data_IF_586903069847
#
_entry.id   IF_586903069847
#
_cell.length_a   1.000
_cell.length_b   1.000
_cell.length_c   1.000
_cell.angle_alpha   90.00
_cell.angle_beta   90.00
_cell.angle_gamma   90.00
#
_symmetry.space_group_name_H-M   'P 1'
#
loop_
_entity.id
_entity.type
_entity.pdbx_description
1 polymer ?
#
# COMPACT_ATOMS: atom_id res chain seq x y z
N UNK A 1 31.31 -1.18 -32.52
CA UNK A 1 31.60 -2.51 -31.26
C UNK A 1 32.07 -2.40 -30.01
N UNK A 2 33.15 -1.80 -30.36
CA UNK A 2 34.01 -1.67 -29.00
C UNK A 2 33.36 -0.48 -28.09
N UNK A 3 32.72 0.80 -28.51
CA UNK A 3 31.91 1.99 -27.80
C UNK A 3 30.68 1.52 -27.37
N UNK A 4 29.36 0.77 -28.32
CA UNK A 4 28.50 -0.31 -27.64
C UNK A 4 28.97 -0.67 -26.43
N UNK A 5 29.34 -1.07 -26.11
CA UNK A 5 29.93 -2.09 -25.29
C UNK A 5 30.13 -1.53 -23.92
N UNK A 6 31.38 -0.55 -24.56
CA UNK A 6 31.37 0.09 -23.35
C UNK A 6 30.55 1.27 -22.77
N UNK A 7 29.95 1.84 -23.42
CA UNK A 7 28.25 2.71 -22.94
C UNK A 7 27.48 1.45 -22.24
N UNK A 8 27.55 0.28 -22.91
CA UNK A 8 26.25 -1.03 -21.99
C UNK A 8 27.07 -1.17 -20.12
N UNK A 9 28.88 -1.21 -20.69
CA UNK A 9 29.18 -1.61 -19.46
C UNK A 9 29.34 -0.49 -18.78
N UNK A 10 28.65 1.00 -18.85
CA UNK A 10 28.99 1.89 -18.01
C UNK A 10 27.55 2.00 -17.91
N UNK A 11 26.31 1.84 -18.32
CA UNK A 11 24.93 1.96 -17.54
C UNK A 11 24.92 0.77 -16.67
N UNK A 12 25.26 -0.44 -16.76
CA UNK A 12 25.12 -1.45 -15.94
C UNK A 12 25.53 -0.99 -14.54
N UNK A 13 26.76 -0.47 -14.76
CA UNK A 13 28.07 -0.22 -13.09
C UNK A 13 27.08 0.81 -12.65
N UNK A 14 26.64 1.95 -13.39
CA UNK A 14 25.84 3.07 -12.92
C UNK A 14 24.57 2.65 -12.10
N UNK A 15 23.65 2.54 -12.88
CA UNK A 15 22.30 1.31 -12.22
C UNK A 15 22.81 1.05 -10.87
N UNK A 16 23.48 -0.14 -11.26
CA UNK A 16 24.24 -1.37 -10.03
C UNK A 16 24.50 -0.15 -8.85
N UNK A 17 25.33 0.87 -8.78
CA UNK A 17 25.98 1.67 -7.98
C UNK A 17 24.74 2.24 -7.26
N UNK A 18 23.99 3.04 -8.48
CA UNK A 18 22.48 3.87 -7.40
C UNK A 18 21.54 2.89 -7.06
N UNK A 19 21.25 1.93 -7.41
CA UNK A 19 20.69 1.17 -6.76
C UNK A 19 21.39 0.12 -5.56
N UNK A 20 22.51 -0.31 -5.60
CA UNK A 20 22.70 -0.69 -4.00
C UNK A 20 23.23 0.36 -2.75
N UNK A 21 23.10 2.11 -3.23
CA UNK A 21 22.70 2.66 -2.26
C UNK A 21 21.65 2.93 -2.21
N UNK A 22 20.52 3.87 -2.39
CA UNK A 22 19.57 4.45 -2.90
C UNK A 22 18.45 3.22 -2.01
N UNK A 23 17.89 1.95 -2.94
CA UNK A 23 17.45 0.99 -3.05
C UNK A 23 17.02 0.32 -1.36
N UNK A 24 17.85 0.11 -1.10
CA UNK A 24 18.15 -0.55 0.76
C UNK A 24 17.45 0.45 1.96
N UNK A 25 18.05 1.64 1.63
CA UNK A 25 17.69 2.76 2.48
C UNK A 25 16.14 3.28 2.46
N UNK A 26 15.51 3.24 1.11
CA UNK A 26 14.08 3.78 1.02
C UNK A 26 13.22 2.76 1.43
N UNK A 27 13.95 1.10 1.37
CA UNK A 27 12.91 0.00 1.93
C UNK A 27 13.12 0.55 3.23
N UNK A 28 14.42 0.75 3.76
CA UNK A 28 14.11 0.89 5.26
C UNK A 28 13.44 1.35 5.72
N UNK A 29 13.02 3.11 5.22
CA UNK A 29 11.92 4.04 5.44
C UNK A 29 10.52 3.48 5.31
N UNK A 30 10.71 2.34 4.04
CA UNK A 30 8.95 1.90 3.65
C UNK A 30 8.83 0.96 4.66
N UNK A 31 9.77 -0.05 5.29
CA UNK A 31 9.68 -0.98 6.69
C UNK A 31 8.94 0.24 7.73
N UNK A 32 9.17 1.10 8.32
CA UNK A 32 9.23 2.03 9.41
C UNK A 32 7.74 2.34 9.18
N UNK A 33 7.51 3.24 7.84
CA UNK A 33 6.31 3.65 7.30
C UNK A 33 5.28 2.97 7.62
N UNK A 34 5.51 1.04 7.36
CA UNK A 34 4.47 0.34 7.45
C UNK A 34 4.12 -0.16 9.47
N UNK A 35 5.15 -0.54 9.85
CA UNK A 35 5.67 -0.89 10.84
C UNK A 35 4.65 0.14 11.98
N UNK A 36 4.66 1.63 11.31
CA UNK A 36 3.65 2.41 12.41
C UNK A 36 2.42 2.63 12.39
N UNK A 37 1.97 1.67 11.05
CA UNK A 37 0.66 1.56 10.62
C UNK A 37 -0.22 0.20 10.97
N UNK A 38 0.80 -0.70 11.56
CA UNK A 38 0.20 -1.80 12.05
C UNK A 38 0.43 -2.28 13.51
N UNK A 39 1.54 -1.46 14.21
CA UNK A 39 1.28 -1.79 15.87
C UNK A 39 -0.12 -1.15 16.56
N UNK A 40 -0.24 -0.24 15.74
CA UNK A 40 -2.06 0.21 16.67
C UNK A 40 -2.20 -1.05 16.89
N UNK A 41 -2.58 -2.17 16.05
CA UNK A 41 -3.33 -3.47 16.20
C UNK A 41 -3.07 -4.16 17.33
N UNK A 42 -1.63 -3.76 17.73
CA UNK A 42 -0.80 -4.86 18.55
C UNK A 42 -1.15 -4.05 20.04
N UNK A 43 -1.13 -2.61 20.05
CA UNK A 43 -1.97 -1.86 21.04
C UNK A 43 -3.05 -2.07 21.49
N UNK A 44 -3.35 -2.17 20.77
CA UNK A 44 -5.26 -2.11 21.10
C UNK A 44 -5.74 -3.31 22.21
N UNK A 45 -4.54 -4.29 22.12
CA UNK A 45 -5.33 -5.32 22.96
C UNK A 45 -5.13 -4.65 24.35
N UNK A 46 -4.23 -3.62 24.73
CA UNK A 46 -4.19 -3.09 26.04
C UNK A 46 -4.59 -1.63 26.16
N UNK A 47 -4.46 -0.75 25.19
CA UNK A 47 -4.53 0.33 25.17
C UNK A 47 -5.81 0.54 25.23
N UNK A 48 -6.97 -0.21 24.72
CA UNK A 48 -8.35 0.00 24.45
C UNK A 48 -8.62 0.12 25.97
N UNK A 49 -8.16 -0.27 26.89
CA UNK A 49 -8.99 -0.38 28.40
C UNK A 49 -8.13 0.39 29.26
N UNK A 50 -7.12 0.56 28.97
CA UNK A 50 -6.39 1.46 29.77
C UNK A 50 -7.01 2.84 29.49
N UNK A 51 -6.72 3.09 28.10
CA UNK A 51 -7.59 4.70 28.07
C UNK A 51 -9.26 4.77 27.60
N UNK A 52 -9.80 3.45 28.12
CA UNK A 52 -11.44 3.33 28.44
C UNK A 52 -11.76 4.26 26.68
N UNK A 53 -11.32 3.12 25.87
CA UNK A 53 -12.45 3.10 24.44
C UNK A 53 -12.89 2.16 23.57
N UNK A 54 -13.61 2.45 23.21
CA UNK A 54 -14.74 1.25 22.33
C UNK A 54 -13.83 0.61 21.46
N UNK A 55 -14.24 -0.43 20.89
CA UNK A 55 -13.60 -0.91 19.25
C UNK A 55 -14.21 0.27 18.04
N UNK A 56 -15.35 0.63 18.56
CA UNK A 56 -15.59 2.36 17.52
C UNK A 56 -15.08 3.24 17.39
N UNK A 57 -14.43 3.62 18.86
CA UNK A 57 -13.14 4.68 18.50
C UNK A 57 -12.04 4.22 18.23
N UNK A 58 -11.82 3.31 18.46
CA UNK A 58 -10.01 2.75 17.60
C UNK A 58 -10.52 2.48 16.40
N UNK A 59 -11.70 2.24 15.94
CA UNK A 59 -11.74 1.50 14.40
C UNK A 59 -11.83 3.22 13.67
N UNK A 60 -12.62 4.01 14.54
CA UNK A 60 -12.43 6.04 13.92
C UNK A 60 -11.26 5.79 13.66
N UNK A 61 -10.69 6.33 15.26
CA UNK A 61 -9.03 6.36 15.39
C UNK A 61 -7.97 5.77 14.12
N UNK A 62 -8.09 4.39 13.83
CA UNK A 62 -7.28 3.45 12.72
C UNK A 62 -7.99 4.23 11.45
N UNK A 63 -9.31 4.18 11.44
CA UNK A 63 -9.68 4.82 9.94
C UNK A 63 -9.20 6.25 9.62
N UNK A 64 -9.81 7.15 10.77
CA UNK A 64 -9.44 8.41 10.55
C UNK A 64 -7.88 9.57 10.18
N UNK A 65 -6.94 8.70 10.09
CA UNK A 65 -5.46 8.29 9.61
C UNK A 65 -5.68 8.50 7.99
N UNK A 66 -6.34 8.08 7.64
CA UNK A 66 -6.35 7.50 6.14
C UNK A 66 -7.44 9.02 5.35
N UNK A 67 -7.94 9.69 6.43
CA UNK A 67 -8.59 11.34 6.12
C UNK A 67 -7.36 12.28 6.12
N UNK A 68 -6.65 12.24 7.44
CA UNK A 68 -5.62 13.08 7.40
C UNK A 68 -4.56 12.72 6.15
N UNK A 69 -3.80 11.17 5.73
CA UNK A 69 -3.15 11.03 4.63
C UNK A 69 -4.04 11.69 3.35
N UNK A 70 -5.20 11.50 2.61
CA UNK A 70 -5.68 11.92 1.73
C UNK A 70 -6.21 13.35 1.54
N UNK A 71 -6.06 14.26 3.02
CA UNK A 71 -6.30 15.55 2.50
C UNK A 71 -4.68 16.28 1.93
N UNK A 72 -4.14 15.72 3.12
CA UNK A 72 -2.67 16.50 2.76
C UNK A 72 -1.47 15.51 1.52
N UNK A 73 -2.03 14.63 1.21
CA UNK A 73 -1.40 14.13 -0.01
C UNK A 73 -0.74 15.08 -1.32
N UNK A 74 -2.07 16.04 -1.86
CA UNK A 74 -1.82 16.67 -2.86
C UNK A 74 -0.71 17.70 -2.70
N UNK A 75 -1.14 18.35 -1.95
CA UNK A 75 -0.58 19.36 -0.49
C UNK A 75 1.15 19.32 -0.45
N UNK A 76 1.18 17.84 0.07
CA UNK A 76 2.68 17.57 0.20
C UNK A 76 3.79 17.30 -0.77
N UNK A 77 2.64 16.51 -1.59
CA UNK A 77 3.52 16.38 -3.10
C UNK A 77 3.85 17.54 -3.36
N UNK A 78 3.46 18.61 -3.45
CA UNK A 78 3.16 19.91 -4.39
C UNK A 78 4.58 20.28 -3.05
N UNK A 79 4.69 20.38 -2.36
CA UNK A 79 5.89 20.69 -1.19
C UNK A 79 7.00 20.14 -1.31
N UNK A 80 7.17 18.92 -1.83
CA UNK A 80 8.17 17.85 -2.39
C UNK A 80 8.85 18.84 -3.63
N UNK A 81 7.98 19.07 -4.35
CA UNK A 81 8.69 19.21 -5.75
C UNK A 81 9.10 20.96 -5.25
N UNK A 82 8.71 21.32 -4.58
CA UNK A 82 9.96 22.86 -4.28
C UNK A 82 10.53 22.96 -3.18
N UNK A 83 10.30 21.77 -2.12
CA UNK A 83 11.49 21.71 -1.51
C UNK A 83 12.73 20.80 -1.86
N UNK A 84 12.49 19.79 -2.53
CA UNK A 84 13.33 18.91 -2.73
C UNK A 84 13.17 17.73 -2.05
N UNK A 85 13.12 16.22 -2.69
CA UNK A 85 13.40 14.93 -2.29
C UNK A 85 13.59 14.84 -0.67
N UNK A 86 14.94 15.42 -0.87
CA UNK A 86 15.68 14.80 0.70
C UNK A 86 15.05 15.43 1.75
N UNK A 87 15.02 17.09 1.55
CA UNK A 87 14.53 18.01 2.54
C UNK A 87 12.82 17.32 3.10
N UNK A 88 12.04 17.22 1.82
CA UNK A 88 10.99 16.72 2.50
C UNK A 88 10.19 15.43 3.16
N UNK A 89 11.37 14.34 2.37
CA UNK A 89 11.10 13.04 3.08
C UNK A 89 11.92 13.22 4.36
N UNK A 90 12.64 13.86 4.53
CA UNK A 90 13.23 13.82 5.93
C UNK A 90 12.20 14.44 6.43
N UNK A 91 11.69 15.47 6.36
CA UNK A 91 10.65 16.07 7.18
C UNK A 91 9.15 15.16 7.77
N UNK A 92 9.38 14.39 6.40
CA UNK A 92 7.80 13.55 6.99
C UNK A 92 8.58 12.64 7.70
N UNK A 93 9.46 12.00 7.58
CA UNK A 93 10.18 11.34 8.47
C UNK A 93 10.05 11.54 9.99
N UNK A 94 10.65 12.70 9.88
CA UNK A 94 10.65 13.28 11.67
C UNK A 94 9.74 13.94 12.21
N UNK A 95 8.84 14.39 11.25
CA UNK A 95 7.18 15.03 12.01
C UNK A 95 6.52 13.65 12.08
N UNK A 96 6.50 12.55 11.78
CA UNK A 96 5.83 11.79 12.11
C UNK A 96 6.15 10.49 13.14
N UNK A 97 7.46 10.84 13.24
CA UNK A 97 8.12 9.77 13.90
C UNK A 97 7.61 10.28 15.52
N UNK A 98 8.01 12.04 15.45
CA UNK A 98 7.10 12.35 16.78
C UNK A 98 5.52 12.04 17.10
N UNK A 99 5.01 12.23 15.85
CA UNK A 99 3.60 11.94 16.07
C UNK A 99 3.32 10.66 16.66
N UNK A 100 3.98 9.62 16.15
CA UNK A 100 3.65 8.40 16.44
C UNK A 100 4.47 7.76 17.88
N UNK A 101 5.66 8.99 18.27
CA UNK A 101 6.15 8.62 20.01
C UNK A 101 5.13 9.39 20.56
N UNK A 102 4.38 10.23 20.45
CA UNK A 102 3.27 10.83 21.54
C UNK A 102 2.26 9.82 21.70
N UNK A 103 1.98 8.98 20.67
CA UNK A 103 1.13 8.03 20.60
C UNK A 103 1.16 7.76 22.24
N UNK A 104 2.39 7.02 22.52
CA UNK A 104 2.36 6.50 23.74
C UNK A 104 1.98 7.36 24.91
N UNK A 105 1.67 8.85 24.75
CA UNK A 105 1.10 9.90 26.30
C UNK A 105 -0.16 9.65 26.20
N UNK A 106 -0.82 9.42 25.44
CA UNK A 106 -2.43 9.67 24.97
C UNK A 106 -3.17 9.21 26.69
N UNK A 107 -4.16 9.69 26.71
CA UNK A 107 -5.13 9.17 27.95
C UNK A 107 -6.57 8.93 27.48
N UNK A 108 -6.82 9.86 26.53
CA UNK A 108 -8.07 9.69 25.87
C UNK A 108 -8.34 8.94 24.46
N UNK A 109 -9.75 8.98 24.24
CA UNK A 109 -9.94 8.58 22.77
C UNK A 109 -10.04 9.96 21.84
N UNK A 110 -10.56 10.98 22.44
CA UNK A 110 -10.00 12.38 21.63
C UNK A 110 -8.80 12.27 21.12
N UNK A 111 -7.82 12.49 22.13
CA UNK A 111 -6.29 12.44 22.04
C UNK A 111 -5.74 11.74 20.82
N UNK A 112 -6.25 10.48 21.09
CA UNK A 112 -6.10 9.42 20.49
C UNK A 112 -6.59 9.64 18.83
N UNK A 113 -7.72 10.29 18.16
CA UNK A 113 -8.17 10.35 17.39
C UNK A 113 -7.57 11.30 16.66
N UNK A 114 -7.07 12.69 17.60
CA UNK A 114 -6.30 13.74 16.95
C UNK A 114 -5.17 13.50 16.28
N UNK A 115 -4.51 12.62 17.22
CA UNK A 115 -3.20 12.43 16.50
C UNK A 115 -2.93 11.29 15.77
N UNK A 116 -3.97 10.13 15.46
CA UNK A 116 -4.15 9.43 14.49
C UNK A 116 -4.49 10.36 13.12
N UNK A 117 -4.98 11.90 13.22
CA UNK A 117 -5.18 12.63 11.80
C UNK A 117 -3.90 13.30 11.72
N UNK A 118 -3.69 13.50 12.86
CA UNK A 118 -2.23 13.98 12.22
C UNK A 118 -1.08 13.68 12.07
N UNK A 119 -1.09 12.18 12.57
CA UNK A 119 0.02 11.26 11.78
C UNK A 119 -0.46 10.92 10.20
N UNK A 120 -1.80 10.68 9.73
CA UNK A 120 -2.12 10.82 8.73
C UNK A 120 -1.66 12.17 7.99
N UNK A 121 -1.46 13.15 8.52
CA UNK A 121 -1.25 14.58 7.66
C UNK A 121 0.57 14.51 7.30
N UNK A 122 1.38 13.98 8.55
CA UNK A 122 2.65 13.89 8.66
C UNK A 122 3.02 12.96 7.43
N UNK A 123 2.62 11.51 7.34
CA UNK A 123 3.07 10.39 6.86
C UNK A 123 2.80 11.49 5.02
N UNK A 124 1.96 11.45 5.21
CA UNK A 124 1.04 12.28 3.86
C UNK A 124 1.99 12.47 2.64
N UNK A 125 2.22 11.66 1.22
CA UNK A 125 2.88 12.28 0.32
C UNK A 125 4.31 11.28 0.14
N UNK A 126 4.71 10.55 1.81
CA UNK A 126 6.25 9.81 1.83
C UNK A 126 5.61 8.79 0.40
N UNK A 127 4.96 8.10 0.42
CA UNK A 127 5.08 6.55 -1.02
C UNK A 127 4.94 7.44 -2.05
N UNK A 128 4.03 8.90 -2.70
CA UNK A 128 4.54 9.06 -4.09
C UNK A 128 5.42 10.03 -3.98
N UNK A 129 5.78 10.48 -3.41
CA UNK A 129 7.61 11.09 -2.79
C UNK A 129 9.09 9.89 -2.74
N UNK A 130 8.67 9.37 -2.76
CA UNK A 130 9.73 8.55 -2.53
C UNK A 130 9.62 7.71 -4.36
N UNK A 131 8.31 7.13 -5.37
CA UNK A 131 8.24 7.08 -6.38
C UNK A 131 8.44 8.28 -6.93
N UNK A 132 8.34 9.64 -6.86
CA UNK A 132 8.77 10.71 -7.70
C UNK A 132 10.54 10.51 -7.36
N UNK A 133 11.24 10.39 -6.16
CA UNK A 133 12.55 10.33 -6.26
C UNK A 133 13.28 9.46 -7.11
N UNK A 134 12.79 8.34 -6.68
CA UNK A 134 13.23 6.92 -7.51
C UNK A 134 12.94 7.54 -9.90
N UNK A 135 12.30 8.38 -9.72
CA UNK A 135 11.94 9.00 -11.20
C UNK A 135 13.33 9.33 -11.61
N UNK A 136 14.09 10.32 -10.76
CA UNK A 136 14.82 11.20 -10.64
C UNK A 136 16.49 10.86 -10.77
N UNK A 137 16.22 9.22 -10.70
CA UNK A 137 17.24 8.31 -10.37
C UNK A 137 17.71 7.51 -11.21
N UNK A 138 16.09 6.81 -11.72
CA UNK A 138 16.43 5.94 -12.86
C UNK A 138 15.59 5.92 -14.39
N UNK A 139 16.40 5.74 -15.37
CA UNK A 139 15.57 5.76 -16.56
C UNK A 139 14.60 4.94 -16.84
N UNK A 140 13.66 5.70 -17.90
CA UNK A 140 12.59 4.85 -17.59
C UNK A 140 12.56 3.21 -17.58
N UNK A 141 12.90 2.38 -18.37
CA UNK A 141 14.26 0.73 -18.87
C UNK A 141 13.91 0.32 -17.43
N UNK A 142 14.51 0.85 -16.65
CA UNK A 142 14.89 0.13 -14.84
C UNK A 142 13.46 0.36 -14.18
N UNK A 143 12.52 1.75 -14.20
CA UNK A 143 11.62 2.29 -12.85
C UNK A 143 10.75 0.67 -12.72
N UNK A 144 9.98 0.02 -13.26
CA UNK A 144 9.64 -1.11 -13.46
C UNK A 144 10.29 -2.36 -12.22
N UNK A 145 11.34 -2.24 -12.42
CA UNK A 145 12.33 -3.58 -11.77
C UNK A 145 12.68 -2.86 -10.41
N UNK A 146 13.26 -1.43 -10.48
CA UNK A 146 13.37 -0.50 -9.14
C UNK A 146 12.20 -0.24 -8.14
N UNK A 147 10.83 0.03 -8.57
CA UNK A 147 9.47 0.09 -8.31
C UNK A 147 9.04 -1.22 -7.06
N UNK A 148 9.16 -2.44 -7.92
CA UNK A 148 8.59 -3.47 -7.51
C UNK A 148 9.95 -3.76 -6.45
N UNK A 149 11.00 -3.65 -6.41
CA UNK A 149 12.41 -3.71 -5.60
C UNK A 149 11.55 -2.51 -4.19
N UNK A 150 11.56 -2.13 -4.56
CA UNK A 150 11.03 -1.32 -3.66
C UNK A 150 9.73 -1.62 -2.73
N UNK A 151 9.12 -2.13 -3.50
CA UNK A 151 7.51 -2.63 -2.88
C UNK A 151 7.58 -4.27 -2.23
N UNK A 152 8.73 -4.53 -2.26
CA UNK A 152 9.09 -5.95 -1.29
C UNK A 152 9.49 -5.59 0.51
N UNK A 153 9.26 -4.20 0.45
CA UNK A 153 9.28 -3.71 2.06
C UNK A 153 8.08 -3.89 2.82
N UNK A 154 6.96 -4.45 1.91
CA UNK A 154 5.65 -4.00 2.56
C UNK A 154 5.43 -5.82 2.84
N UNK A 155 5.63 -6.60 2.41
CA UNK A 155 5.44 -7.99 3.18
C UNK A 155 6.83 -7.93 4.23
N UNK A 156 7.87 -7.86 4.02
CA UNK A 156 8.84 -7.78 5.05
C UNK A 156 8.51 -7.08 6.15
N UNK A 157 8.08 -5.96 6.09
CA UNK A 157 7.25 -5.03 7.22
C UNK A 157 6.03 -5.40 8.02
N UNK A 158 5.24 -6.21 7.22
CA UNK A 158 4.42 -6.95 7.79
C UNK A 158 4.62 -8.50 8.72
N UNK A 159 5.97 -8.72 7.77
CA UNK A 159 6.10 -9.76 8.62
C UNK A 159 7.17 -9.64 9.97
N UNK A 160 8.09 -8.86 10.00
CA UNK A 160 9.03 -8.67 11.12
C UNK A 160 7.83 -7.65 11.98
N UNK A 161 7.22 -6.65 12.01
CA UNK A 161 6.29 -5.81 12.14
C UNK A 161 5.66 -6.62 13.63
N UNK A 162 4.94 -7.72 13.15
CA UNK A 162 4.38 -8.00 14.40
C UNK A 162 4.85 -8.49 15.70
N UNK A 163 6.23 -9.49 15.57
CA UNK A 163 7.04 -9.69 16.29
C UNK A 163 8.10 -8.26 17.04
N UNK A 164 8.46 -7.42 16.22
CA UNK A 164 9.29 -5.98 17.20
C UNK A 164 8.39 -5.40 18.03
N UNK A 165 6.78 -5.43 17.65
CA UNK A 165 5.81 -4.80 18.38
C UNK A 165 5.57 -5.45 19.64
N UNK A 166 5.37 -6.74 19.59
CA UNK A 166 5.12 -7.69 20.45
C UNK A 166 5.88 -7.45 21.17
N UNK A 167 7.29 -7.67 20.55
CA UNK A 167 8.31 -7.64 21.86
C UNK A 167 9.05 -6.61 22.31
N UNK A 168 8.73 -5.76 21.65
CA UNK A 168 8.58 -4.14 22.41
C UNK A 168 7.34 -3.93 23.71
N UNK A 169 6.29 -4.20 23.57
CA UNK A 169 4.98 -4.16 24.50
C UNK A 169 5.32 -5.14 25.75
N UNK A 170 6.28 -6.53 25.12
CA UNK A 170 6.37 -7.52 26.03
C UNK A 170 7.58 -6.92 27.42
N UNK A 171 8.66 -6.67 26.74
CA UNK A 171 9.77 -5.58 27.26
C UNK A 171 9.30 -4.46 28.38
N UNK A 172 8.42 -4.01 27.54
CA UNK A 172 7.65 -2.94 28.79
C UNK A 172 7.09 -3.27 30.28
N UNK A 173 5.96 -4.50 29.59
CA UNK A 173 5.27 -4.86 30.54
C UNK A 173 6.48 -5.27 31.75
N UNK A 174 7.61 -6.04 31.38
CA UNK A 174 8.45 -6.84 32.45
C UNK A 174 9.15 -5.71 33.20
N UNK A 175 9.26 -4.28 32.83
CA UNK A 175 10.28 -3.45 33.48
C UNK A 175 9.07 -2.41 34.50
N UNK A 176 7.50 -2.73 34.46
CA UNK A 176 6.83 -2.41 34.93
C UNK A 176 6.11 -0.76 34.26
N UNK A 177 6.46 -0.74 33.13
CA UNK A 177 5.71 0.27 32.46
C UNK A 177 4.56 -0.19 31.32
N UNK A 178 3.81 0.57 31.04
CA UNK A 178 2.71 0.11 29.68
C UNK A 178 3.20 -0.68 28.86
N UNK A 179 3.16 -1.53 28.54
CA UNK A 179 3.99 -2.31 26.88
C UNK A 179 3.35 -1.26 25.64
N UNK A 180 2.01 -0.94 25.48
CA UNK A 180 1.66 -0.23 24.34
C UNK A 180 2.78 1.04 24.06
N UNK A 181 2.94 2.03 25.14
CA UNK A 181 3.38 3.50 25.33
C UNK A 181 4.69 2.74 25.01
N UNK A 182 5.50 2.27 25.47
CA UNK A 182 6.65 1.98 25.39
C UNK A 182 6.82 1.65 23.90
N UNK A 183 6.29 0.95 23.42
CA UNK A 183 6.15 0.20 21.77
C UNK A 183 6.11 1.32 20.91
N UNK A 184 4.70 2.48 21.05
CA UNK A 184 5.23 3.61 20.70
C UNK A 184 6.05 4.46 20.24
N UNK A 185 7.10 4.63 21.94
CA UNK A 185 7.63 5.96 21.58
C UNK A 185 9.32 4.80 21.24
N UNK A 186 9.21 4.00 21.07
CA UNK A 186 10.43 3.16 20.49
C UNK A 186 10.51 3.01 19.05
N UNK A 187 9.08 2.76 18.47
CA UNK A 187 9.32 3.02 16.93
C UNK A 187 8.98 4.14 16.83
N UNK A 188 8.94 5.35 17.13
CA UNK A 188 8.72 6.47 16.39
C UNK A 188 10.22 7.31 16.73
N UNK A 189 11.30 6.22 17.09
CA UNK A 189 12.61 6.77 17.78
C UNK A 189 13.65 6.83 16.11
N UNK A 190 13.36 5.30 15.63
CA UNK A 190 14.15 5.13 14.61
C UNK A 190 13.23 5.77 13.33
N UNK A 191 12.28 6.45 13.34
CA UNK A 191 11.76 7.06 12.17
C UNK A 191 12.45 8.55 12.32
N UNK A 192 12.81 8.91 13.05
CA UNK A 192 13.04 10.55 13.51
C UNK A 192 14.36 10.41 13.13
N UNK A 193 15.04 9.63 13.61
CA UNK A 193 16.92 9.11 13.34
C UNK A 193 17.17 8.63 12.06
N UNK A 194 16.12 8.06 11.18
CA UNK A 194 16.15 7.84 9.51
C UNK A 194 16.09 9.43 8.99
N UNK A 195 15.09 9.98 9.46
CA UNK A 195 15.03 11.25 9.00
C UNK A 195 16.01 12.33 9.08
N UNK A 196 16.55 11.96 10.44
CA UNK A 196 17.78 12.75 10.21
C UNK A 196 19.23 12.15 8.96
N UNK A 197 19.41 10.99 9.16
CA UNK A 197 20.39 10.44 8.42
C UNK A 197 19.69 10.69 6.58
N UNK A 198 18.52 10.95 6.37
CA UNK A 198 18.14 11.37 4.84
C UNK A 198 18.64 12.44 4.59
N UNK A 199 18.80 13.61 5.54
CA UNK A 199 19.41 14.99 5.19
C UNK A 199 20.77 14.52 4.85
N UNK A 200 21.41 14.05 4.96
CA UNK A 200 22.76 13.07 4.88
C UNK A 200 22.99 12.43 3.79
N UNK A 201 22.22 11.45 3.96
CA UNK A 201 22.45 10.08 2.79
C UNK A 201 21.64 10.83 1.55
N UNK A 202 20.70 11.45 1.52
CA UNK A 202 20.00 11.13 0.22
C UNK A 202 20.55 12.22 -0.76
N UNK A 203 20.26 12.43 -1.63
CA UNK A 203 20.66 13.45 -2.68
C UNK A 203 19.88 13.91 -3.64
N UNK A 204 19.37 15.24 -3.52
CA UNK A 204 18.39 15.59 -4.37
C UNK A 204 17.81 15.06 -5.82
N UNK A 205 19.24 15.22 -6.39
CA UNK A 205 19.44 14.95 -8.44
C UNK A 205 20.48 14.07 -8.38
N UNK A 206 21.16 13.63 -9.44
CA UNK A 206 21.84 13.46 -10.09
C UNK A 206 23.18 14.20 -10.58
N UNK A 207 23.02 15.78 -10.34
CA UNK A 207 23.89 16.56 -10.77
C UNK A 207 24.71 16.71 -9.34
N UNK A 208 24.02 16.73 -8.21
CA UNK A 208 25.08 17.20 -6.75
C UNK A 208 25.67 15.54 -5.89
N UNK A 209 25.30 13.98 -6.98
CA UNK A 209 25.62 12.75 -6.51
C UNK A 209 27.41 12.68 -6.67
N UNK A 210 27.99 13.41 -5.20
CA UNK A 210 29.77 13.25 -5.63
C UNK A 210 30.06 11.95 -5.04
N UNK A 211 29.12 10.73 -4.97
CA UNK A 211 29.37 9.31 -5.35
C UNK A 211 29.51 8.54 -6.19
N UNK A 212 28.92 9.37 -7.64
CA UNK A 212 28.94 9.00 -8.58
C UNK A 212 30.29 9.05 -9.16
N UNK A 213 31.09 8.71 -10.49
CA UNK A 213 32.09 9.15 -11.68
C UNK A 213 31.61 10.53 -12.44
N UNK A 214 32.32 11.11 -12.75
CA UNK A 214 32.00 12.11 -13.40
C UNK A 214 31.18 11.54 -14.72
N UNK A 215 31.74 10.08 -15.50
CA UNK A 215 31.10 9.94 -16.97
C UNK A 215 30.18 9.12 -16.14
N UNK A 216 29.39 8.23 -15.10
CA UNK A 216 28.69 7.67 -14.57
C UNK A 216 27.29 8.90 -14.47
N UNK A 217 27.84 10.21 -13.69
CA UNK A 217 27.16 11.03 -13.63
C UNK A 217 26.18 12.03 -15.12
N UNK A 218 27.46 12.13 -16.10
CA UNK A 218 27.22 12.82 -17.23
C UNK A 218 26.14 11.57 -17.83
N UNK A 219 26.75 10.37 -18.05
CA UNK A 219 25.85 9.52 -18.83
C UNK A 219 24.14 9.23 -18.00
N UNK A 220 24.24 9.15 -17.17
CA UNK A 220 22.70 9.45 -16.21
C UNK A 220 21.97 10.67 -16.46
N UNK A 221 22.17 11.92 -16.38
CA UNK A 221 22.09 13.62 -16.52
C UNK A 221 21.32 13.29 -18.83
N UNK A 222 22.17 13.35 -19.27
CA UNK A 222 21.92 13.04 -21.07
C UNK A 222 20.65 12.11 -20.85
N UNK A 223 20.71 10.95 -20.27
CA UNK A 223 19.66 9.87 -20.41
C UNK A 223 18.70 10.67 -19.75
N UNK A 224 18.26 11.37 -18.96
CA UNK A 224 17.13 11.41 -17.86
C UNK A 224 16.48 13.04 -19.28
N UNK A 225 17.61 13.43 -19.33
CA UNK A 225 17.27 14.72 -20.24
C UNK A 225 16.64 14.39 -21.62
N UNK A 226 17.08 13.38 -22.50
CA UNK A 226 17.08 12.78 -23.22
C UNK A 226 15.42 12.38 -23.28
N UNK A 227 15.18 11.27 -22.03
CA UNK A 227 13.56 10.84 -21.91
C UNK A 227 12.77 12.08 -21.55
N UNK A 228 13.26 13.45 -21.07
CA UNK A 228 12.06 14.17 -20.64
C UNK A 228 11.89 14.77 -22.19
N UNK A 229 12.94 15.33 -22.83
CA UNK A 229 12.31 15.99 -24.16
C UNK A 229 11.28 15.24 -24.73
N UNK A 230 11.54 13.81 -24.79
CA UNK A 230 11.03 13.10 -25.68
C UNK A 230 9.19 13.24 -25.33
N UNK A 231 9.14 13.50 -23.80
CA UNK A 231 8.07 13.16 -23.20
C UNK A 231 7.35 14.79 -23.81
N UNK A 232 8.05 15.47 -23.56
CA UNK A 232 7.50 17.05 -24.23
C UNK A 232 6.85 17.17 -25.30
N UNK A 233 7.67 16.68 -26.16
CA UNK A 233 7.69 16.52 -27.77
C UNK A 233 6.27 15.59 -27.96
N UNK A 234 5.65 14.45 -27.13
CA UNK A 234 5.12 13.87 -27.03
C UNK A 234 4.18 14.33 -26.37
N UNK A 235 3.58 15.59 -26.07
CA UNK A 235 2.79 16.38 -25.26
C UNK A 235 2.02 17.05 -25.97
N UNK A 236 2.24 17.33 -27.51
CA UNK A 236 1.89 18.48 -28.45
C UNK A 236 0.19 18.42 -29.02
N UNK A 237 -0.34 17.61 -28.16
CA UNK A 237 -1.88 17.33 -29.05
C UNK A 237 -2.71 17.34 -26.87
N UNK A 238 -2.21 18.27 -26.01
CA UNK A 238 -2.82 17.82 -25.03
C UNK A 238 -3.74 18.87 -24.48
N UNK A 239 -5.40 18.16 -24.12
CA UNK A 239 -6.47 18.82 -23.62
C UNK A 239 -5.97 19.54 -22.63
N UNK A 240 -6.11 20.62 -21.85
CA UNK A 240 -6.34 21.14 -20.78
C UNK A 240 -6.11 20.32 -19.62
N UNK A 241 -4.95 20.84 -18.77
CA UNK A 241 -5.74 19.75 -17.40
C UNK A 241 -7.18 19.34 -16.81
N UNK A 242 -7.62 20.38 -16.69
CA UNK A 242 -8.77 20.88 -16.67
C UNK A 242 -9.71 19.81 -17.54
N UNK A 243 -10.17 19.54 -18.60
CA UNK A 243 -10.51 18.77 -19.67
C UNK A 243 -10.26 17.16 -19.15
N UNK A 244 -9.23 17.15 -19.28
CA UNK A 244 -8.81 15.80 -18.75
C UNK A 244 -9.12 15.34 -17.55
N UNK A 245 -9.40 15.98 -16.65
CA UNK A 245 -9.99 15.79 -15.20
C UNK A 245 -11.11 15.14 -15.18
N UNK A 246 -11.51 16.13 -16.27
CA UNK A 246 -13.36 16.39 -16.30
C UNK A 246 -13.77 15.21 -17.01
N UNK A 247 -13.11 14.51 -18.52
CA UNK A 247 -12.89 12.95 -18.65
C UNK A 247 -12.62 11.98 -18.40
N UNK A 248 -11.68 12.10 -17.13
CA UNK A 248 -11.40 11.01 -15.54
C UNK A 248 -12.78 10.76 -15.26
N UNK A 249 -13.47 11.63 -14.74
CA UNK A 249 -14.31 11.74 -13.99
C UNK A 249 -15.41 11.43 -14.29
N UNK A 250 -15.66 11.43 -15.80
CA UNK A 250 -16.95 11.02 -16.90
C UNK A 250 -16.75 9.45 -16.76
N UNK A 251 -15.33 8.79 -17.19
CA UNK A 251 -15.10 7.62 -17.30
C UNK A 251 -15.89 6.47 -16.36
N UNK A 252 -16.75 5.59 -17.11
CA UNK A 252 -17.13 4.74 -15.72
C UNK A 252 -16.43 3.50 -15.42
N UNK A 253 -15.87 3.24 -16.30
CA UNK A 253 -14.63 2.20 -16.25
C UNK A 253 -13.37 2.89 -15.15
N UNK A 254 -13.09 3.83 -15.10
CA UNK A 254 -12.23 4.32 -13.92
C UNK A 254 -12.82 4.52 -12.12
N UNK A 255 -14.16 4.79 -12.75
CA UNK A 255 -15.00 4.06 -11.54
C UNK A 255 -15.69 2.84 -10.93
N UNK A 256 -15.89 2.12 -12.05
CA UNK A 256 -15.73 0.81 -12.11
C UNK A 256 -14.25 0.32 -11.32
N UNK A 257 -13.25 0.65 -11.86
CA UNK A 257 -11.83 0.22 -11.25
C UNK A 257 -11.81 0.59 -9.74
N UNK A 258 -12.13 1.60 -9.38
CA UNK A 258 -11.79 2.44 -8.16
C UNK A 258 -12.74 1.71 -7.05
N UNK A 259 -14.04 1.34 -7.58
CA UNK A 259 -14.84 0.45 -6.72
C UNK A 259 -14.36 -0.75 -6.16
N UNK A 260 -13.72 -1.28 -7.45
CA UNK A 260 -12.99 -2.83 -7.38
C UNK A 260 -11.93 -2.86 -6.39
N UNK A 261 -11.30 -1.40 -6.46
CA UNK A 261 -9.94 -1.51 -5.54
C UNK A 261 -10.27 -1.33 -4.33
N UNK A 262 -11.39 -0.43 -3.47
CA UNK A 262 -12.07 -0.25 -2.77
C UNK A 262 -12.48 -1.62 -2.01
N UNK A 263 -13.04 -2.11 -2.68
CA UNK A 263 -13.39 -3.43 -2.27
C UNK A 263 -12.30 -4.74 -1.77
N UNK A 264 -11.51 -4.44 -2.90
CA UNK A 264 -10.12 -6.04 -2.84
C UNK A 264 -9.34 -4.82 -0.89
N UNK A 265 -9.07 -4.31 -1.18
CA UNK A 265 -8.45 -3.79 -0.57
C UNK A 265 -8.66 -3.38 1.26
N UNK A 266 -10.15 -3.46 1.39
CA UNK A 266 -10.87 -3.13 2.50
C UNK A 266 -10.69 -4.21 3.12
N UNK A 267 -10.37 -5.72 2.68
CA UNK A 267 -9.98 -6.90 3.28
C UNK A 267 -8.29 -7.01 3.95
N UNK A 268 -7.23 -6.40 2.92
CA UNK A 268 -5.90 -6.13 4.04
C UNK A 268 -6.52 -4.87 5.15
N UNK A 269 -6.99 -3.98 4.84
CA UNK A 269 -7.19 -2.89 6.37
C UNK A 269 -7.70 -3.54 7.16
N UNK A 270 -9.31 -4.44 7.13
CA UNK A 270 -9.64 -4.67 8.42
C UNK A 270 -8.34 -5.94 8.74
N UNK A 271 -7.90 -6.50 8.27
CA UNK A 271 -6.84 -7.13 8.99
C UNK A 271 -5.71 -6.83 9.48
N UNK A 272 -5.20 -5.80 8.77
CA UNK A 272 -3.82 -4.96 9.51
C UNK A 272 -4.17 -4.30 11.22
N UNK A 273 -5.43 -3.61 11.12
CA UNK A 273 -5.76 -3.06 12.24
C UNK A 273 -6.67 -4.51 13.40
N UNK A 274 -7.35 -5.23 12.95
CA UNK A 274 -8.15 -6.12 13.75
C UNK A 274 -7.67 -7.80 13.84
N UNK A 275 -6.57 -7.94 13.36
CA UNK A 275 -6.42 -9.60 12.96
C UNK A 275 -5.68 -9.64 14.71
N UNK A 276 -4.58 -9.10 15.27
CA UNK A 276 -4.60 -9.10 16.69
C UNK A 276 -5.55 -9.00 17.94
N UNK A 277 -6.82 -8.08 17.31
CA UNK A 277 -7.86 -8.27 18.46
C UNK A 277 -8.67 -9.60 18.30
N UNK A 278 -8.39 -9.79 17.05
CA UNK A 278 -9.25 -11.00 16.79
C UNK A 278 -8.50 -12.47 16.83
N UNK A 279 -7.18 -12.24 17.16
CA UNK A 279 -6.95 -13.66 17.90
C UNK A 279 -6.89 -13.56 19.52
N UNK A 280 -6.93 -12.41 20.05
CA UNK A 280 -7.20 -11.97 21.55
C UNK A 280 -9.05 -12.43 21.88
N UNK A 281 -9.71 -12.29 21.21
CA UNK A 281 -10.86 -12.71 21.39
C UNK A 281 -11.34 -14.42 21.41
N UNK A 282 -10.56 -15.12 21.47
CA UNK A 282 -10.35 -16.53 21.14
C UNK A 282 -10.00 -16.98 22.62
N UNK A 283 -9.28 -16.29 23.28
CA UNK A 283 -10.14 -16.52 24.83
C UNK A 283 -11.16 -16.43 25.43
N UNK A 284 -11.52 -15.37 24.82
CA UNK A 284 -13.39 -15.45 25.26
C UNK A 284 -14.37 -15.76 24.48
N UNK A 285 -13.90 -16.63 23.35
CA UNK A 285 -15.09 -17.34 22.64
C UNK A 285 -14.29 -18.56 22.87
N UNK A 286 -13.60 -19.34 22.51
CA UNK A 286 -13.23 -21.35 22.80
C UNK A 286 -12.37 -20.99 24.02
N UNK A 287 -12.39 -19.98 24.91
CA UNK A 287 -11.43 -20.42 26.68
C UNK A 287 -9.66 -20.54 26.48
N UNK A 288 -9.15 -20.37 24.89
CA UNK A 288 -7.85 -20.40 24.34
C UNK A 288 -6.77 -19.46 24.95
N UNK A 289 -5.91 -19.92 25.95
CA UNK A 289 -5.12 -18.94 26.19
C UNK A 289 -3.93 -18.44 25.60
N UNK A 290 -3.93 -17.48 24.70
CA UNK A 290 -2.90 -16.83 23.86
C UNK A 290 -1.89 -15.83 24.15
N UNK A 291 -0.85 -16.31 24.53
CA UNK A 291 0.13 -15.32 24.81
C UNK A 291 0.04 -14.23 24.03
N UNK A 292 0.69 -12.66 24.36
CA UNK A 292 1.32 -11.49 23.93
C UNK A 292 1.85 -12.09 22.54
N UNK A 293 3.08 -12.92 22.68
CA UNK A 293 4.13 -13.31 21.97
C UNK A 293 3.29 -14.31 20.87
N UNK A 294 2.34 -15.12 21.62
CA UNK A 294 1.54 -16.04 20.62
C UNK A 294 0.68 -15.49 19.51
N UNK A 295 0.42 -14.55 19.46
CA UNK A 295 -0.24 -12.91 18.85
C UNK A 295 0.18 -12.46 18.34
N UNK A 296 1.34 -12.36 18.53
CA UNK A 296 2.33 -11.00 17.53
C UNK A 296 2.53 -12.63 16.29
N UNK A 297 2.74 -13.68 17.04
CA UNK A 297 3.20 -15.15 16.03
C UNK A 297 2.26 -15.11 14.99
N UNK A 298 1.06 -15.58 15.36
CA UNK A 298 0.21 -15.91 14.78
C UNK A 298 -0.47 -14.69 13.82
N UNK A 299 -0.21 -13.82 14.08
CA UNK A 299 -0.34 -12.38 13.24
C UNK A 299 0.42 -12.21 12.07
N UNK A 300 1.58 -12.84 12.23
CA UNK A 300 2.39 -12.61 11.04
C UNK A 300 2.60 -14.19 9.90
N UNK A 301 1.84 -15.08 10.77
CA UNK A 301 1.48 -16.33 9.77
C UNK A 301 0.25 -15.82 8.65
N UNK A 302 -0.33 -15.26 8.38
CA UNK A 302 -1.29 -14.84 7.03
C UNK A 302 -0.49 -14.26 6.04
N UNK A 303 0.25 -12.79 6.41
CA UNK A 303 1.31 -12.00 5.42
C UNK A 303 2.34 -12.99 5.62
N UNK A 304 2.98 -13.52 5.75
CA UNK A 304 4.26 -14.77 5.54
C UNK A 304 3.51 -15.91 4.05
N UNK A 305 2.24 -16.46 4.11
CA UNK A 305 1.62 -17.49 3.33
C UNK A 305 1.63 -16.44 2.15
N UNK A 306 1.01 -15.03 2.41
CA UNK A 306 0.37 -14.32 1.64
C UNK A 306 1.89 -13.77 0.34
N UNK A 307 2.89 -13.30 1.04
CA UNK A 307 4.23 -13.25 0.46
C UNK A 307 4.49 -14.27 -1.03
N UNK A 308 4.35 -15.84 -0.60
CA UNK A 308 4.27 -16.72 -1.22
C UNK A 308 3.27 -17.11 -2.52
N UNK A 309 1.99 -16.63 -1.64
CA UNK A 309 0.93 -16.71 -2.41
C UNK A 309 0.77 -15.94 -3.43
N UNK A 310 1.16 -14.60 -3.08
CA UNK A 310 0.90 -13.46 -4.19
C UNK A 310 1.81 -13.52 -4.89
N UNK A 311 3.40 -14.33 -4.71
CA UNK A 311 4.50 -14.20 -6.26
C UNK A 311 3.99 -15.69 -6.93
N UNK A 312 3.10 -16.92 -6.40
CA UNK A 312 2.77 -17.76 -7.65
C UNK A 312 1.81 -17.48 -8.38
N UNK A 313 0.36 -16.63 -7.48
CA UNK A 313 -0.80 -16.19 -8.35
C UNK A 313 -0.10 -15.34 -9.29
N UNK A 314 0.71 -14.08 -9.13
CA UNK A 314 0.66 -13.37 -10.11
C UNK A 314 1.85 -14.31 -11.66
N UNK A 315 3.09 -14.96 -11.21
CA UNK A 315 3.18 -16.13 -11.69
C UNK A 315 2.78 -16.79 -12.66
N UNK A 316 1.70 -17.17 -12.50
CA UNK A 316 0.67 -17.75 -13.27
C UNK A 316 -0.80 -17.16 -13.96
N UNK A 317 -0.77 -15.59 -13.62
CA UNK A 317 -1.68 -14.58 -14.22
C UNK A 317 -0.68 -14.15 -15.29
N UNK A 318 0.77 -14.25 -15.11
CA UNK A 318 1.45 -13.61 -16.25
C UNK A 318 1.54 -14.58 -17.74
N UNK A 319 1.83 -16.55 -16.75
CA UNK A 319 2.02 -16.98 -18.04
C UNK A 319 0.64 -16.84 -18.77
N UNK A 320 -0.29 -17.31 -18.48
CA UNK A 320 -2.08 -16.94 -18.86
C UNK A 320 -2.35 -15.50 -19.63
N UNK A 321 -1.87 -14.67 -19.30
CA UNK A 321 -1.84 -13.54 -19.92
C UNK A 321 -3.37 -13.11 -19.29
N UNK A 322 -4.03 -13.59 -18.37
CA UNK A 322 -5.60 -13.60 -17.65
C UNK A 322 -5.72 -12.89 -16.32
N UNK A 323 -5.79 -11.36 -16.66
CA UNK A 323 -5.47 -10.77 -15.49
C UNK A 323 -6.55 -10.67 -14.47
N UNK A 324 -8.03 -10.49 -15.44
CA UNK A 324 -9.04 -10.44 -14.68
C UNK A 324 -9.12 -11.30 -14.44
N UNK A 325 -9.57 -12.42 -14.87
CA UNK A 325 -10.02 -13.47 -14.19
C UNK A 325 -9.12 -13.97 -12.47
N UNK A 326 -7.91 -14.08 -13.21
CA UNK A 326 -6.98 -14.42 -11.82
C UNK A 326 -6.85 -13.41 -10.53
N UNK A 327 -7.23 -11.99 -10.89
CA UNK A 327 -7.70 -11.05 -10.15
C UNK A 327 -9.10 -11.52 -8.95
N UNK A 328 -10.23 -11.87 -10.14
CA UNK A 328 -11.17 -12.21 -9.42
C UNK A 328 -11.04 -13.58 -9.02
N UNK A 329 -10.65 -14.38 -9.31
CA UNK A 329 -10.42 -16.07 -8.21
C UNK A 329 -9.77 -15.75 -6.81
N UNK A 330 -8.97 -15.24 -7.02
CA UNK A 330 -8.21 -14.31 -5.79
C UNK A 330 -8.95 -13.72 -4.82
N UNK A 331 -9.89 -12.53 -5.43
CA UNK A 331 -10.77 -11.91 -4.31
C UNK A 331 -11.52 -12.48 -3.72
N UNK A 332 -12.14 -13.71 -4.79
CA UNK A 332 -13.65 -14.40 -4.36
C UNK A 332 -12.97 -15.64 -3.22
N UNK A 333 -12.08 -16.21 -3.39
CA UNK A 333 -11.63 -16.97 -2.62
C UNK A 333 -11.18 -16.51 -1.84
N UNK A 334 -10.75 -15.15 -1.08
CA UNK A 334 -10.25 -14.52 0.01
C UNK A 334 -12.02 -14.47 1.00
N UNK A 335 -12.72 -14.01 0.12
CA UNK A 335 -14.00 -13.62 0.23
C UNK A 335 -14.57 -14.82 0.77
N UNK A 336 -14.84 -16.01 0.51
CA UNK A 336 -15.76 -17.24 0.53
C UNK A 336 -14.81 -17.86 2.00
N UNK A 337 -13.29 -17.76 1.85
CA UNK A 337 -12.93 -18.52 2.43
C UNK A 337 -12.80 -17.79 3.85
N UNK A 338 -12.80 -16.48 3.96
CA UNK A 338 -12.67 -16.12 5.71
C UNK A 338 -14.20 -16.38 5.69
N UNK A 339 -15.38 -15.75 5.43
CA UNK A 339 -16.30 -16.26 5.20
C UNK A 339 -16.74 -17.65 5.78
N UNK A 340 -16.20 -18.78 5.04
CA UNK A 340 -16.95 -20.42 5.77
C UNK A 340 -15.86 -20.19 7.15
N UNK A 341 -15.14 -20.08 6.83
CA UNK A 341 -14.20 -19.96 8.41
C UNK A 341 -14.86 -19.07 9.78
N UNK A 342 -15.69 -18.08 9.58
CA UNK A 342 -16.41 -17.60 10.43
C UNK A 342 -17.68 -18.02 10.74
N UNK A 343 -18.23 -19.03 9.68
CA UNK A 343 -19.60 -19.74 10.05
C UNK A 343 -19.36 -21.23 10.49
N UNK A 344 -18.07 -21.71 10.24
CA UNK A 344 -17.43 -22.71 10.81
C UNK A 344 -17.22 -22.48 12.36
N UNK A 345 -16.71 -21.51 12.42
CA UNK A 345 -16.42 -21.10 13.90
C UNK A 345 -15.69 -21.93 14.49
N UNK A 346 -14.37 -22.97 14.07
CA UNK A 346 -12.93 -22.83 14.91
C UNK A 346 -11.82 -21.85 14.95
N UNK A 347 -11.44 -22.07 15.87
CA UNK A 347 -10.00 -21.14 16.22
C UNK A 347 -9.14 -21.89 14.68
N UNK A 348 -8.89 -23.10 14.00
CA UNK A 348 -8.14 -23.47 13.18
C UNK A 348 -8.75 -22.85 11.73
N UNK A 349 -10.30 -23.15 11.93
CA UNK A 349 -10.52 -22.69 10.44
C UNK A 349 -10.60 -21.16 10.55
N UNK A 350 -10.35 -20.73 11.69
CA UNK A 350 -10.32 -19.30 11.46
C UNK A 350 -9.04 -18.41 11.35
N UNK A 351 -8.53 -19.11 11.62
CA UNK A 351 -6.47 -18.85 11.07
C UNK A 351 -6.31 -19.49 9.70
N UNK A 352 -7.21 -20.85 9.40
CA UNK A 352 -6.93 -21.12 7.66
C UNK A 352 -7.56 -19.89 6.94
N UNK A 353 -8.84 -19.25 7.44
CA UNK A 353 -9.36 -18.35 6.84
C UNK A 353 -8.64 -17.24 6.42
N UNK A 354 -8.06 -16.41 7.88
CA UNK A 354 -7.30 -15.49 7.62
C UNK A 354 -6.19 -15.36 6.21
N UNK A 355 -5.20 -16.66 6.71
CA UNK A 355 -4.30 -17.26 5.60
C UNK A 355 -4.80 -16.51 4.14
N UNK A 356 -5.93 -17.74 3.62
CA UNK A 356 -6.63 -17.23 2.64
C UNK A 356 -6.90 -15.91 1.98
N UNK A 357 -7.60 -15.58 3.04
CA UNK A 357 -7.79 -13.66 3.05
C UNK A 357 -6.70 -13.10 2.60
N UNK A 358 -5.37 -13.10 3.65
CA UNK A 358 -4.27 -12.71 3.09
C UNK A 358 -3.92 -12.72 1.36
N UNK A 359 -3.53 -14.41 1.31
CA UNK A 359 -3.24 -15.00 -0.08
C UNK A 359 -4.15 -14.12 -1.12
N UNK A 360 -5.51 -13.94 -0.89
CA UNK A 360 -6.22 -13.64 -2.10
C UNK A 360 -6.14 -12.12 -2.26
N UNK A 361 -6.58 -10.94 -0.86
CA UNK A 361 -6.36 -10.05 -1.12
C UNK A 361 -4.73 -9.70 -1.72
N UNK A 362 -4.26 -10.24 -1.51
CA UNK A 362 -2.64 -9.45 -1.95
C UNK A 362 -2.45 -9.65 -2.98
N UNK A 363 -2.91 -10.94 -3.73
CA UNK A 363 -2.60 -11.34 -5.00
C UNK A 363 -3.83 -10.60 -6.09
N UNK A 364 -4.82 -10.29 -5.39
CA UNK A 364 -6.09 -9.66 -5.96
C UNK A 364 -5.43 -8.49 -6.55
N UNK A 365 -5.14 -7.51 -5.24
CA UNK A 365 -4.36 -5.58 -5.04
C UNK A 365 -3.10 -5.92 -6.60
N UNK A 366 -2.45 -6.95 -6.54
CA UNK A 366 -0.76 -7.17 -7.32
C UNK A 366 -1.42 -6.99 -8.70
N UNK A 367 -2.25 -7.97 -9.02
CA UNK A 367 -2.52 -8.63 -10.47
C UNK A 367 -3.42 -7.02 -10.91
N UNK A 368 -4.50 -6.36 -10.27
CA UNK A 368 -5.09 -5.28 -10.50
C UNK A 368 -4.73 -4.23 -10.33
N UNK A 369 -3.49 -3.49 -9.72
CA UNK A 369 -2.47 -2.95 -10.37
C UNK A 369 -1.66 -2.80 -12.01
N UNK A 370 -1.63 -3.75 -12.48
CA UNK A 370 -1.46 -4.15 -14.09
C UNK A 370 -2.87 -3.98 -15.05
N UNK A 371 -3.68 -3.68 -14.73
CA UNK A 371 -4.88 -3.60 -14.94
C UNK A 371 -5.28 -1.56 -15.75
N UNK A 372 -4.78 -1.20 -14.78
CA UNK A 372 -4.94 0.42 -14.99
C UNK A 372 -4.31 0.81 -16.23
N UNK A 373 -3.15 0.23 -16.18
CA UNK A 373 -2.13 0.74 -17.24
C UNK A 373 -2.52 0.09 -18.66
N UNK A 374 -2.88 -0.52 -18.69
CA UNK A 374 -3.57 -1.03 -19.91
C UNK A 374 -4.66 -0.62 -20.77
N UNK A 375 -5.00 -0.22 -20.10
CA UNK A 375 -6.57 0.16 -19.97
C UNK A 375 -7.28 1.78 -20.32
N UNK A 376 -6.21 2.45 -19.51
CA UNK A 376 -5.95 3.80 -19.23
C UNK A 376 -4.89 4.41 -20.27
N UNK A 377 -5.16 5.24 -21.09
CA UNK A 377 -3.96 5.74 -22.14
C UNK A 377 -3.60 7.21 -22.13
N UNK A 378 -2.39 7.86 -22.26
CA UNK A 378 -2.01 9.17 -22.30
C UNK A 378 -2.11 9.96 -20.82
N UNK A 379 -2.08 11.39 -21.08
CA UNK A 379 -2.25 12.07 -20.42
C UNK A 379 -3.65 11.66 -18.78
N UNK A 380 -4.40 11.29 -19.29
CA UNK A 380 -5.38 11.12 -18.45
C UNK A 380 -5.86 9.52 -17.85
N UNK A 381 -4.49 9.03 -18.26
CA UNK A 381 -4.47 7.69 -17.15
C UNK A 381 -3.60 8.08 -15.67
N UNK A 382 -2.77 9.00 -15.41
CA UNK A 382 -2.27 9.30 -14.64
C UNK A 382 -3.24 9.94 -13.35
N UNK A 383 -4.23 10.70 -14.18
CA UNK A 383 -5.59 11.16 -13.15
C UNK A 383 -6.08 10.33 -12.68
N UNK A 384 -6.87 8.89 -13.75
CA UNK A 384 -6.98 8.11 -13.38
C UNK A 384 -6.95 7.15 -12.70
N UNK A 385 -5.68 6.79 -12.78
CA UNK A 385 -4.65 5.68 -11.32
C UNK A 385 -4.79 6.49 -10.17
N UNK A 386 -4.60 7.97 -10.20
CA UNK A 386 -4.77 8.84 -8.55
C UNK A 386 -6.18 9.14 -8.48
N UNK A 387 -7.40 8.65 -9.27
CA UNK A 387 -8.82 9.11 -8.52
C UNK A 387 -8.87 7.22 -8.31
N UNK A 388 -8.71 6.47 -9.10
CA UNK A 388 -8.68 4.47 -8.46
C UNK A 388 -7.94 4.52 -7.18
N UNK A 389 -6.54 5.19 -7.24
CA UNK A 389 -6.13 5.12 -5.84
C UNK A 389 -7.00 5.79 -4.72
N UNK A 390 -6.83 7.14 -4.58
CA UNK A 390 -7.54 7.91 -3.73
C UNK A 390 -9.55 6.96 -3.23
N UNK A 391 -9.92 6.74 -4.22
CA UNK A 391 -10.79 5.86 -4.14
C UNK A 391 -10.43 4.68 -2.64
N UNK A 392 -9.85 4.09 -3.85
CA UNK A 392 -9.51 2.70 -2.89
C UNK A 392 -8.82 3.07 -1.61
N UNK A 393 -8.05 4.22 -1.45
CA UNK A 393 -7.65 4.36 0.01
C UNK A 393 -9.19 4.96 0.94
N UNK A 394 -9.99 5.05 0.68
CA UNK A 394 -10.81 5.30 1.54
C UNK A 394 -11.22 3.99 2.38
N UNK A 395 -11.37 3.29 1.60
CA UNK A 395 -11.64 1.52 2.64
C UNK A 395 -10.47 1.68 3.85
N UNK A 396 -9.54 2.41 3.81
CA UNK A 396 -8.60 2.44 4.98
C UNK A 396 -9.52 3.14 5.75
N UNK A 397 -10.37 3.82 5.94
CA UNK A 397 -11.50 4.46 6.82
C UNK A 397 -12.79 3.77 6.88
N UNK A 398 -12.75 3.52 5.49
CA UNK A 398 -14.10 2.46 5.91
C UNK A 398 -13.95 0.95 6.58
N UNK A 399 -13.05 0.39 6.29
CA UNK A 399 -12.98 -1.11 6.81
C UNK A 399 -12.69 -0.86 8.47
N UNK A 400 -11.78 -0.10 9.27
CA UNK A 400 -11.69 -0.44 10.14
C UNK A 400 -12.61 0.04 11.21
N UNK A 401 -13.36 1.27 10.66
CA UNK A 401 -14.80 1.99 11.49
C UNK A 401 -16.00 1.04 11.37
N UNK A 402 -15.90 0.23 9.89
CA UNK A 402 -17.44 -0.14 10.27
C UNK A 402 -17.20 -1.77 10.79
N UNK A 403 -15.49 -2.27 11.03
CA UNK A 403 -15.34 -3.56 12.00
C UNK A 403 -15.67 -2.89 13.17
N UNK A 404 -14.92 -1.83 13.70
CA UNK A 404 -15.59 -1.69 15.19
C UNK A 404 -16.58 -1.53 15.46
N UNK A 405 -17.05 -0.73 14.96
CA UNK A 405 -18.43 -0.14 15.08
C UNK A 405 -19.57 -1.43 14.84
N UNK A 406 -19.40 -2.85 13.95
CA UNK A 406 -20.27 -3.52 13.84
C UNK A 406 -19.31 -4.70 14.94
N UNK A 407 -18.79 -4.72 15.48
CA UNK A 407 -18.46 -5.13 16.85
C UNK A 407 -18.82 -4.79 18.07
N UNK A 408 -18.93 -3.09 17.78
CA UNK A 408 -19.68 -2.65 19.60
C UNK A 408 -20.92 -3.01 19.50
N UNK A 409 -21.83 -3.11 18.39
CA UNK A 409 -23.31 -3.22 18.52
C UNK A 409 -23.53 -5.17 18.58
N UNK A 410 -22.52 -5.75 18.15
CA UNK A 410 -22.89 -6.93 18.06
C UNK A 410 -22.27 -7.82 19.03
N UNK A 411 -20.92 -7.48 19.81
CA UNK A 411 -20.42 -8.36 20.50
C UNK A 411 -18.93 -9.52 19.66
N UNK A 412 -19.41 -9.12 18.30
CA UNK A 412 -18.23 -10.40 17.96
C UNK A 412 -17.97 -10.06 16.77
N UNK A 413 -16.84 -10.25 16.21
CA UNK A 413 -16.08 -10.11 14.48
C UNK A 413 -16.63 -10.30 13.67
N UNK A 414 -17.42 -11.62 14.12
CA UNK A 414 -17.98 -12.64 13.00
C UNK A 414 -18.83 -11.47 11.97
N UNK A 415 -19.54 -10.62 12.44
CA UNK A 415 -20.57 -10.07 11.73
C UNK A 415 -19.77 -8.87 10.93
N UNK A 416 -18.81 -8.26 11.18
CA UNK A 416 -17.95 -7.26 10.78
C UNK A 416 -16.82 -7.65 9.55
N UNK A 417 -16.35 -9.52 10.10
CA UNK A 417 -15.41 -10.00 8.92
C UNK A 417 -16.38 -10.22 7.70
N UNK A 418 -17.42 -10.68 7.73
CA UNK A 418 -18.85 -11.18 6.59
C UNK A 418 -19.14 -9.66 6.02
N UNK A 419 -19.30 -8.77 6.98
CA UNK A 419 -19.30 -7.49 5.72
C UNK A 419 -18.19 -7.25 4.61
N UNK A 420 -16.67 -7.77 5.71
CA UNK A 420 -15.72 -6.82 4.96
C UNK A 420 -15.70 -7.85 3.73
N UNK A 421 -15.84 -9.46 3.92
CA UNK A 421 -15.86 -10.43 2.61
C UNK A 421 -17.21 -10.07 1.75
N UNK A 422 -18.01 -8.90 2.10
CA UNK A 422 -18.79 -8.47 0.78
C UNK A 422 -18.39 -7.69 0.36
N UNK A 423 -17.33 -6.94 0.75
CA UNK A 423 -16.70 -5.62 -0.07
C UNK A 423 -15.59 -6.42 -0.70
N UNK A 424 -14.76 -7.25 -0.32
CA UNK A 424 -13.57 -7.95 -1.13
C UNK A 424 -14.45 -9.07 -2.11
N UNK A 425 -15.61 -9.44 -1.99
CA UNK A 425 -16.76 -10.37 -2.93
C UNK A 425 -17.04 -9.23 -3.54
N UNK A 426 -17.63 -7.92 -4.02
CA UNK A 426 -17.81 -7.05 -4.72
C UNK A 426 -16.61 -6.46 -5.71
N UNK A 427 -15.32 -7.03 -4.70
CA UNK A 427 -13.92 -6.47 -5.77
C UNK A 427 -13.97 -7.40 -6.66
N UNK A 428 -14.11 -8.83 -6.33
CA UNK A 428 -13.59 -9.87 -7.13
C UNK A 428 -14.78 -9.90 -8.32
N UNK A 429 -16.16 -9.76 -8.01
CA UNK A 429 -16.84 -9.65 -8.99
C UNK A 429 -16.84 -8.73 -10.11
N UNK A 430 -16.82 -7.30 -9.20
CA UNK A 430 -16.28 -6.10 -10.21
C UNK A 430 -15.27 -6.43 -11.09
N UNK A 431 -14.23 -7.19 -10.40
CA UNK A 431 -13.48 -7.93 -11.52
C UNK A 431 -13.71 -8.68 -12.83
N UNK A 432 -14.25 -9.35 -12.67
CA UNK A 432 -15.49 -10.34 -13.27
C UNK A 432 -16.07 -9.37 -14.52
N UNK A 433 -17.15 -8.60 -14.00
CA UNK A 433 -17.45 -7.54 -14.72
C UNK A 433 -16.32 -6.89 -15.48
N UNK A 434 -15.62 -6.09 -15.26
CA UNK A 434 -14.36 -5.22 -16.11
C UNK A 434 -14.11 -6.22 -17.39
N UNK A 435 -13.65 -7.89 -17.09
CA UNK A 435 -13.37 -8.78 -17.92
C UNK A 435 -14.51 -9.07 -19.00
N UNK A 436 -15.55 -9.05 -18.55
CA UNK A 436 -16.96 -8.55 -19.47
C UNK A 436 -17.14 -7.42 -20.83
N UNK A 437 -16.61 -6.52 -20.11
CA UNK A 437 -16.68 -5.11 -21.02
C UNK A 437 -15.45 -5.29 -21.80
N UNK A 438 -14.33 -5.46 -21.09
CA UNK A 438 -13.17 -5.73 -22.38
C UNK A 438 -13.71 -6.92 -23.52
N UNK A 439 -14.02 -7.90 -23.29
CA UNK A 439 -14.09 -8.98 -24.06
C UNK A 439 -15.35 -8.32 -25.36
N UNK A 440 -16.08 -7.73 -24.63
CA UNK A 440 -17.54 -6.99 -25.37
C UNK A 440 -17.09 -5.81 -26.14
N UNK A 441 -15.79 -5.19 -25.73
CA UNK A 441 -15.15 -4.21 -27.11
C UNK A 441 -14.48 -4.84 -27.64
N UNK A 442 -13.64 -5.71 -27.77
CA UNK A 442 -12.99 -6.08 -28.49
C UNK A 442 -13.64 -6.89 -29.68
N UNK A 443 -14.74 -7.82 -29.54
CA UNK A 443 -16.06 -7.94 -29.95
C UNK A 443 -15.86 -6.93 -30.85
N UNK A 444 -16.65 -5.95 -30.73
CA UNK A 444 -17.25 -4.86 -31.63
C UNK A 444 -15.99 -4.14 -32.31
N UNK A 445 -14.74 -4.25 -31.93
CA UNK A 445 -14.01 -4.23 -32.79
C UNK A 445 -13.37 -4.60 -33.68
N UNK A 446 -13.43 -6.23 -33.59
CA UNK A 446 -13.19 -6.73 -34.57
C UNK A 446 -14.12 -7.25 -35.53
N UNK A 447 -16.00 -6.46 -35.25
CA UNK A 447 -17.04 -6.95 -36.34
C UNK A 447 -16.48 -5.30 -37.05
N UNK A 448 -16.11 -4.30 -36.36
CA UNK A 448 -16.03 -2.96 -37.58
C UNK A 448 -14.55 -3.21 -38.21
N UNK A 449 -13.89 -3.50 -37.53
CA UNK A 449 -12.74 -4.17 -38.37
C UNK A 449 -13.42 -5.29 -40.07
N UNK A 450 -14.16 -6.42 -39.71
CA UNK A 450 -14.96 -7.11 -40.56
C UNK A 450 -15.00 -6.26 -41.66
N UNK A 451 -16.05 -5.29 -41.02
CA UNK A 451 -17.38 -4.46 -42.25
C UNK A 451 -16.25 -3.78 -42.74
N UNK A 452 -15.14 -2.45 -42.57
CA UNK A 452 -14.36 -2.32 -43.16
C UNK A 452 -13.92 -2.74 -44.33
N UNK A 453 -12.63 -3.54 -44.07
CA UNK A 453 -12.25 -4.99 -44.69
C UNK A 453 -13.39 -5.21 -45.76
N UNK A 454 -14.36 -5.48 -45.65
CA UNK A 454 -15.74 -5.73 -46.74
C UNK A 454 -15.80 -5.02 -47.80
N UNK A 455 -15.77 -3.33 -47.21
CA UNK A 455 -16.50 -2.24 -47.84
C UNK A 455 -15.57 -2.01 -49.02
N UNK A 456 -13.38 -2.30 -48.54
CA UNK A 456 -12.69 -1.37 -49.29
C UNK A 456 -12.71 -2.88 -50.51
N UNK A 457 -12.79 -3.77 -50.23
CA UNK A 457 -12.56 -5.16 -51.55
C UNK A 457 -13.96 -4.84 -52.20
N UNK A 458 -15.27 -3.80 -52.15
CA UNK A 458 -16.16 -3.37 -53.06
C UNK A 458 -15.78 -2.15 -54.45
#
# INVERSE_FOLDING_TARGET
>A
MEDIKNVTALEEQTIKRISSRIIPFLIILFIMAFLDRTNIGFAALHMNDAIGITQTIFGLGAGVFFLGYFIAEVPSNVLLHRFGARIWIARIMITWGIIAGLMGFIHSGTQFIILRFLLGIAEAGFFPGVIFYLTLWFPAKYRARVFATFYLGLPIAQIIGAPISVGLMQWGNTIGYEGWRLMYVLEGIPSIILGLICLKYLTNNPKEAQWLTAEQRQWLMNTLEREEREKEQSADAALTKGELIKQVFKNPLVWIMAIVYFGITSGSNAMFFFLPSVLESFRNTFGMQISLIQNGLLTAIPYAFAAVGMFLWSRRSDRKQERYKHGACAALMAAFAIAIALIVNQPWAIIVGFILLAIGVFSAINIFWTIPGQTLTGVGAAAGIGLINSVGNLSGFTGPYLTGYLYTTTGTYTVAFLAIAGFVAMGGLGLLLLAKLKSDSLKVEQQRLKVRTATEMK
#
